data_IF_165453734804
#
_entry.id   IF_165453734804
#
_cell.length_a   1.000
_cell.length_b   1.000
_cell.length_c   1.000
_cell.angle_alpha   90.00
_cell.angle_beta   90.00
_cell.angle_gamma   90.00
#
_symmetry.space_group_name_H-M   'P 1'
#
loop_
_entity.id
_entity.type
_entity.pdbx_description
1 polymer ?
#
# COMPACT_ATOMS: atom_id res chain seq x y z
N UNK A 1 -1.81 -50.66 5.70
CA UNK A 1 -1.59 -49.84 4.15
C UNK A 1 -1.29 -48.27 4.70
N UNK A 2 -0.31 -47.70 5.06
CA UNK A 2 0.22 -46.64 5.94
C UNK A 2 0.31 -45.75 4.98
N UNK A 3 0.03 -44.66 5.08
CA UNK A 3 0.25 -43.59 3.99
C UNK A 3 1.49 -42.68 4.51
N UNK A 4 2.87 -42.92 3.99
CA UNK A 4 3.69 -42.15 4.83
C UNK A 4 3.33 -40.54 3.88
N UNK A 5 3.31 -39.42 4.44
CA UNK A 5 3.43 -38.01 4.06
C UNK A 5 4.57 -37.36 4.14
N UNK A 6 5.95 -37.27 2.62
CA UNK A 6 6.91 -36.97 2.62
C UNK A 6 6.57 -35.27 2.89
N UNK A 7 7.56 -34.51 4.14
CA UNK A 7 6.94 -33.24 4.09
C UNK A 7 8.22 -32.46 3.98
N UNK A 8 8.95 -32.39 2.27
CA UNK A 8 9.64 -31.27 1.57
C UNK A 8 10.12 -30.30 2.27
N UNK A 9 11.07 -30.30 3.09
CA UNK A 9 11.35 -28.85 3.68
C UNK A 9 12.71 -28.00 2.43
N UNK A 10 12.17 -27.25 1.65
CA UNK A 10 11.90 -25.82 1.25
C UNK A 10 13.39 -25.05 2.48
N UNK A 11 14.28 -25.37 2.08
CA UNK A 11 15.95 -24.37 2.67
C UNK A 11 16.19 -23.19 2.11
N UNK A 12 15.13 -22.36 2.24
CA UNK A 12 15.48 -21.35 1.40
C UNK A 12 17.25 -20.53 2.07
N UNK A 13 18.41 -20.95 0.91
CA UNK A 13 19.81 -20.23 1.13
C UNK A 13 19.74 -18.64 0.80
N UNK A 14 19.75 -18.03 1.76
CA UNK A 14 20.03 -16.53 2.22
C UNK A 14 21.65 -16.87 1.49
N UNK A 15 22.23 -16.61 0.51
CA UNK A 15 23.55 -16.01 0.08
C UNK A 15 23.68 -14.31 0.53
N UNK A 16 24.85 -14.37 1.98
CA UNK A 16 25.36 -13.53 2.85
C UNK A 16 26.45 -12.64 2.09
N UNK A 17 26.50 -12.19 1.03
CA UNK A 17 27.44 -11.64 0.67
C UNK A 17 28.21 -10.43 1.62
N UNK A 18 29.18 -10.80 2.27
CA UNK A 18 29.34 -9.42 3.35
C UNK A 18 30.66 -8.40 2.60
N UNK A 19 30.13 -7.20 2.32
CA UNK A 19 30.65 -6.60 2.12
C UNK A 19 32.07 -5.71 3.02
N UNK A 20 32.71 -5.57 2.48
CA UNK A 20 34.40 -4.98 3.58
C UNK A 20 34.46 -3.58 3.69
N UNK A 21 34.46 -3.29 5.19
CA UNK A 21 34.89 -2.31 5.69
C UNK A 21 34.46 -0.60 5.17
N UNK A 22 34.33 0.02 6.32
CA UNK A 22 33.73 1.34 6.41
C UNK A 22 32.33 1.59 7.29
N UNK A 23 32.37 1.37 8.39
CA UNK A 23 31.57 1.90 9.52
C UNK A 23 30.04 1.50 8.87
N UNK A 24 30.15 0.41 8.47
CA UNK A 24 28.67 0.21 7.40
C UNK A 24 27.43 0.40 7.73
N UNK A 25 26.76 1.39 7.73
CA UNK A 25 25.27 1.08 7.67
C UNK A 25 25.03 0.58 6.81
N UNK A 26 24.42 -0.56 7.62
CA UNK A 26 23.68 -1.77 7.03
C UNK A 26 22.55 -1.73 6.37
N UNK A 27 21.97 -0.93 6.03
CA UNK A 27 20.66 -0.20 5.42
C UNK A 27 19.99 -1.80 3.73
N UNK A 28 19.04 -2.28 4.23
CA UNK A 28 18.65 -3.02 3.50
C UNK A 28 16.97 -2.73 2.60
N UNK A 29 16.99 -2.86 1.44
CA UNK A 29 16.11 -2.23 0.83
C UNK A 29 15.49 -4.11 0.05
N UNK A 30 14.53 -3.92 0.74
CA UNK A 30 13.10 -5.38 0.55
C UNK A 30 11.85 -4.99 -0.54
N UNK A 31 11.38 -5.50 -1.32
CA UNK A 31 10.27 -5.30 -2.42
C UNK A 31 9.71 -6.53 -2.19
N UNK A 32 8.31 -6.69 -2.37
CA UNK A 32 7.38 -7.63 -2.60
C UNK A 32 6.47 -7.15 -2.91
N UNK A 33 5.54 -7.93 -3.86
CA UNK A 33 3.78 -7.68 -4.51
C UNK A 33 2.89 -9.06 -3.98
N UNK A 34 3.59 -10.08 -3.36
CA UNK A 34 2.77 -11.15 -2.68
C UNK A 34 2.52 -12.44 -3.46
N UNK A 35 3.03 -12.15 -4.55
CA UNK A 35 2.34 -14.06 -5.27
C UNK A 35 3.31 -12.94 -6.90
N UNK A 36 3.17 -14.48 -7.80
CA UNK A 36 3.85 -14.25 -9.02
C UNK A 36 2.74 -14.01 -10.51
N UNK A 37 1.32 -14.57 -9.93
CA UNK A 37 0.53 -14.26 -11.09
C UNK A 37 -0.77 -13.23 -10.81
N UNK A 38 -1.11 -12.17 -11.19
CA UNK A 38 -2.60 -11.71 -10.79
C UNK A 38 -3.23 -11.34 -12.19
N UNK A 39 -4.53 -11.33 -12.58
CA UNK A 39 -5.34 -11.29 -13.37
C UNK A 39 -5.49 -9.91 -13.98
N UNK A 40 -5.79 -9.48 -14.76
CA UNK A 40 -5.90 -7.98 -15.65
C UNK A 40 -6.87 -7.32 -14.69
N UNK A 41 -6.73 -5.72 -14.15
CA UNK A 41 -7.49 -5.46 -12.91
C UNK A 41 -7.87 -5.89 -11.87
N UNK A 42 -6.58 -6.93 -11.56
CA UNK A 42 -6.86 -7.42 -10.10
C UNK A 42 -5.31 -6.14 -9.36
N UNK A 43 -5.67 -6.07 -8.30
CA UNK A 43 -5.07 -4.75 -7.41
C UNK A 43 -3.46 -5.60 -7.35
N UNK A 44 -2.10 -5.36 -7.65
CA UNK A 44 -1.00 -5.14 -7.59
C UNK A 44 -0.16 -4.01 -6.36
N UNK A 45 -0.55 -4.78 -5.13
CA UNK A 45 0.01 -4.42 -4.13
C UNK A 45 1.59 -4.56 -4.02
N UNK A 46 2.23 -3.32 -3.76
CA UNK A 46 3.84 -3.30 -3.50
C UNK A 46 3.97 -2.83 -2.43
N UNK A 47 4.64 -3.61 -1.52
CA UNK A 47 4.94 -3.52 -0.24
C UNK A 47 6.68 -3.25 -0.39
N UNK A 48 7.46 -2.15 -0.01
CA UNK A 48 8.82 -1.55 0.37
C UNK A 48 9.10 -1.35 1.82
N UNK A 49 10.38 -2.28 1.98
CA UNK A 49 10.94 -2.44 3.48
C UNK A 49 11.76 -1.78 3.30
N UNK A 50 12.59 -0.85 4.54
CA UNK A 50 13.90 -0.25 4.71
C UNK A 50 14.31 -0.73 6.24
N UNK A 51 15.14 -1.72 5.74
CA UNK A 51 15.42 -2.37 7.45
C UNK A 51 16.86 -1.65 7.64
N UNK A 52 17.51 -1.11 9.22
CA UNK A 52 18.61 -0.69 9.82
C UNK A 52 19.06 -1.93 10.47
N UNK A 53 19.43 -3.05 9.30
CA UNK A 53 20.12 -4.41 10.22
C UNK A 53 21.89 -3.47 10.84
N UNK A 54 21.92 -2.68 10.76
CA UNK A 54 23.10 -1.82 11.27
C UNK A 54 23.18 -1.94 13.17
N UNK A 55 24.47 -1.60 13.41
CA UNK A 55 24.32 -0.99 15.09
C UNK A 55 23.70 0.24 15.41
N UNK A 56 24.23 0.92 14.43
CA UNK A 56 23.88 2.43 14.76
C UNK A 56 22.81 3.11 13.98
N UNK A 57 22.66 4.20 14.35
CA UNK A 57 20.95 5.26 13.83
C UNK A 57 22.12 5.31 12.80
N UNK A 58 20.82 5.09 11.30
CA UNK A 58 21.48 5.79 10.19
C UNK A 58 20.21 6.75 9.79
N UNK A 59 21.07 7.56 8.79
CA UNK A 59 20.06 8.60 8.79
C UNK A 59 20.07 8.48 7.18
N UNK A 60 18.79 9.08 6.90
CA UNK A 60 18.32 8.64 5.20
C UNK A 60 17.33 10.02 4.89
N UNK A 61 17.16 9.75 3.20
CA UNK A 61 15.91 11.21 2.67
C UNK A 61 15.12 10.15 3.04
N UNK A 62 13.57 10.92 2.95
CA UNK A 62 12.55 10.56 3.29
C UNK A 62 11.73 9.34 2.65
N UNK A 63 11.79 7.88 3.01
CA UNK A 63 11.13 7.02 3.09
C UNK A 63 9.35 6.71 2.42
N UNK A 64 9.61 6.89 0.91
CA UNK A 64 8.16 7.00 0.44
C UNK A 64 8.36 6.60 -0.71
N UNK A 65 7.06 6.10 -1.29
CA UNK A 65 6.94 5.67 -2.93
C UNK A 65 7.03 6.96 -3.78
N UNK A 66 6.38 7.89 -3.32
CA UNK A 66 6.28 9.51 -4.05
C UNK A 66 7.78 9.92 -3.89
N UNK A 67 8.36 9.98 -3.04
CA UNK A 67 9.64 10.55 -3.27
C UNK A 67 10.67 10.66 -4.38
N UNK A 68 11.34 11.33 -4.58
CA UNK A 68 12.26 11.29 -5.84
C UNK A 68 13.39 10.87 -5.69
N UNK A 69 13.90 10.40 -4.12
CA UNK A 69 15.21 9.60 -4.14
C UNK A 69 14.49 7.65 -4.20
N UNK A 70 13.10 8.05 -4.18
CA UNK A 70 12.57 6.30 -5.04
C UNK A 70 12.48 6.17 -6.19
N UNK A 71 13.08 5.32 -6.81
CA UNK A 71 12.70 4.89 -8.19
C UNK A 71 12.29 3.31 -8.54
N UNK A 72 11.43 3.69 -9.23
CA UNK A 72 11.01 2.07 -9.98
C UNK A 72 10.90 2.34 -11.76
N UNK A 73 11.50 1.11 -11.86
CA UNK A 73 11.44 0.99 -13.03
C UNK A 73 10.94 -0.50 -13.52
N UNK A 74 9.95 -0.53 -14.29
CA UNK A 74 8.98 -1.70 -14.49
C UNK A 74 9.70 -2.19 -16.13
N UNK A 75 9.80 -3.42 -16.59
CA UNK A 75 10.12 -3.50 -17.91
C UNK A 75 8.84 -5.21 -17.92
N UNK A 76 8.42 -4.92 -19.31
CA UNK A 76 7.67 -6.02 -20.02
C UNK A 76 8.67 -7.26 -20.23
N UNK A 77 8.67 -8.43 -20.36
CA UNK A 77 8.91 -9.42 -20.73
C UNK A 77 9.62 -9.69 -22.01
N UNK A 78 9.56 -8.70 -22.97
CA UNK A 78 10.17 -8.40 -24.15
C UNK A 78 11.17 -7.31 -24.23
N UNK A 79 11.38 -6.51 -23.01
CA UNK A 79 12.26 -5.51 -22.79
C UNK A 79 11.73 -4.33 -22.50
N UNK A 80 10.85 -3.68 -23.04
CA UNK A 80 10.06 -2.50 -23.00
C UNK A 80 9.93 -1.85 -22.08
N UNK A 81 10.23 -0.61 -21.39
CA UNK A 81 9.92 -0.06 -20.49
C UNK A 81 8.52 0.68 -20.13
N UNK A 82 7.52 -0.06 -19.01
CA UNK A 82 6.37 0.47 -18.87
C UNK A 82 6.71 1.75 -18.30
N UNK A 83 5.66 3.01 -18.21
CA UNK A 83 5.42 4.53 -17.82
C UNK A 83 5.36 4.56 -16.36
N UNK A 84 6.01 5.03 -15.49
CA UNK A 84 5.70 5.06 -14.05
C UNK A 84 5.36 6.22 -13.97
N UNK A 85 4.13 7.18 -13.89
CA UNK A 85 3.84 8.60 -13.37
C UNK A 85 3.13 8.61 -12.47
N UNK A 86 4.36 8.39 -11.53
CA UNK A 86 4.23 8.81 -10.00
C UNK A 86 3.89 10.21 -9.76
N UNK A 87 3.28 10.23 -9.19
CA UNK A 87 3.15 12.22 -8.13
C UNK A 87 4.32 11.91 -7.45
N UNK A 88 5.35 13.72 -7.60
CA UNK A 88 6.39 13.39 -7.24
C UNK A 88 6.26 14.32 -6.11
N UNK A 89 6.40 14.22 -4.30
CA UNK A 89 6.46 15.17 -3.36
C UNK A 89 7.74 15.85 -3.08
N UNK A 90 7.84 16.92 -2.98
CA UNK A 90 8.92 17.56 -3.22
C UNK A 90 8.85 18.11 -1.58
N UNK A 91 10.39 18.40 -1.32
CA UNK A 91 10.26 18.48 0.48
C UNK A 91 11.17 19.74 0.77
N UNK A 92 9.95 20.83 1.35
CA UNK A 92 10.76 21.98 2.01
C UNK A 92 11.70 21.26 3.40
N UNK A 93 12.98 21.26 3.02
CA UNK A 93 13.51 20.92 4.30
C UNK A 93 14.25 22.35 4.85
N UNK A 94 14.33 22.55 6.17
CA UNK A 94 14.72 23.52 7.04
C UNK A 94 16.45 23.31 7.15
N UNK A 95 16.84 24.46 7.16
CA UNK A 95 18.50 24.31 7.53
C UNK A 95 19.30 23.11 8.46
N UNK A 96 18.22 23.03 9.62
CA UNK A 96 18.85 22.23 10.60
C UNK A 96 18.61 20.43 10.01
N UNK A 97 17.77 20.62 9.26
CA UNK A 97 17.69 19.04 8.99
C UNK A 97 19.09 18.26 8.84
N UNK A 98 18.62 16.41 9.31
CA UNK A 98 20.00 16.03 9.04
C UNK A 98 19.47 14.52 8.34
N UNK A 99 18.30 14.28 7.58
CA UNK A 99 17.92 13.24 7.56
C UNK A 99 16.73 12.61 8.13
N UNK A 100 15.94 11.80 7.62
CA UNK A 100 15.10 10.70 8.71
C UNK A 100 16.09 9.71 9.41
N UNK A 101 15.91 9.66 10.83
CA UNK A 101 16.87 8.90 11.50
C UNK A 101 15.87 7.44 11.32
N UNK A 102 16.67 6.70 11.01
CA UNK A 102 16.40 4.59 11.11
C UNK A 102 16.90 4.13 12.16
N UNK A 103 16.81 3.87 13.33
CA UNK A 103 17.40 3.35 14.70
C UNK A 103 18.14 1.71 13.96
N UNK A 104 18.58 1.35 14.53
CA UNK A 104 18.95 -0.23 14.87
C UNK A 104 18.20 -1.14 14.57
N UNK A 105 17.97 -1.80 14.31
CA UNK A 105 16.83 -2.78 14.21
C UNK A 105 15.46 -2.51 13.75
N UNK A 106 15.64 -1.23 13.65
CA UNK A 106 14.07 -0.62 12.84
C UNK A 106 13.51 -0.78 11.50
N UNK A 107 12.57 -0.96 10.89
CA UNK A 107 11.77 -1.22 9.64
C UNK A 107 11.02 -0.18 9.55
N UNK A 108 11.02 0.48 8.18
CA UNK A 108 10.21 1.49 7.51
C UNK A 108 9.37 0.69 6.77
N UNK A 109 7.97 0.66 6.71
CA UNK A 109 7.19 0.00 5.43
C UNK A 109 6.37 1.70 4.60
N UNK A 110 6.48 1.13 3.65
CA UNK A 110 5.14 1.67 2.63
C UNK A 110 4.53 0.42 1.59
N UNK A 111 3.35 1.30 0.97
CA UNK A 111 2.61 0.09 0.63
C UNK A 111 2.25 1.20 -1.05
N UNK A 112 1.82 0.73 -2.05
CA UNK A 112 0.93 1.28 -2.93
C UNK A 112 0.35 0.14 -3.80
N UNK A 113 -0.67 0.54 -4.69
CA UNK A 113 -1.47 -0.09 -5.32
C UNK A 113 -0.37 0.09 -7.05
N UNK A 114 0.13 -0.73 -7.66
CA UNK A 114 1.04 -0.23 -9.14
C UNK A 114 0.14 0.50 -10.14
N UNK A 115 -1.14 0.04 -10.18
CA UNK A 115 -1.64 0.74 -11.22
C UNK A 115 -2.48 1.99 -10.88
N UNK A 116 -1.96 2.76 -9.85
CA UNK A 116 -2.01 4.17 -9.24
C UNK A 116 -1.01 4.89 -10.00
N UNK A 117 0.08 4.46 -10.47
CA UNK A 117 1.22 5.12 -10.99
C UNK A 117 1.80 4.31 -12.44
N UNK A 118 1.30 3.19 -12.79
CA UNK A 118 1.86 2.72 -13.76
C UNK A 118 1.20 1.91 -14.68
N UNK A 119 1.03 1.51 -15.88
CA UNK A 119 0.76 1.07 -16.83
C UNK A 119 0.00 2.48 -18.04
N UNK A 120 -0.80 1.80 -18.86
CA UNK A 120 -1.53 2.43 -19.58
C UNK A 120 -2.97 3.36 -19.37
N UNK A 121 -2.59 5.15 -18.68
CA UNK A 121 -3.17 5.67 -18.62
C UNK A 121 -5.05 5.44 -18.92
N UNK A 122 -5.58 5.61 -17.49
CA UNK A 122 -7.27 4.94 -18.15
C UNK A 122 -8.01 6.19 -17.06
N UNK A 123 -9.51 6.64 -17.61
CA UNK A 123 -9.96 8.11 -17.00
C UNK A 123 -10.97 6.70 -15.70
N UNK A 124 -10.15 6.88 -14.49
CA UNK A 124 -10.58 7.00 -13.02
C UNK A 124 -12.03 6.83 -12.61
N UNK A 125 -12.79 7.69 -13.63
CA UNK A 125 -14.20 7.73 -13.31
C UNK A 125 -14.87 6.60 -13.67
N UNK A 126 -14.06 6.12 -14.57
CA UNK A 126 -15.10 4.66 -15.59
C UNK A 126 -14.16 3.37 -15.02
N UNK A 127 -12.42 3.57 -14.70
CA UNK A 127 -12.12 2.33 -14.31
C UNK A 127 -11.35 2.46 -12.56
N UNK A 128 -11.58 1.25 -12.48
CA UNK A 128 -10.72 1.02 -10.93
C UNK A 128 -9.77 1.54 -10.30
N UNK A 129 -8.42 1.79 -11.69
CA UNK A 129 -7.20 2.46 -11.23
C UNK A 129 -7.34 3.59 -12.25
N UNK A 130 -6.10 4.24 -12.12
CA UNK A 130 -5.64 5.36 -13.25
C UNK A 130 -4.55 4.72 -14.13
N UNK A 131 -4.15 3.40 -13.82
CA UNK A 131 -3.53 2.95 -15.37
C UNK A 131 -3.84 1.16 -15.47
N UNK A 132 -3.77 1.19 -16.29
CA UNK A 132 -3.76 -0.49 -16.75
C UNK A 132 -2.28 -1.23 -16.82
N UNK A 133 -2.66 -2.36 -16.45
CA UNK A 133 -1.72 -2.91 -16.78
C UNK A 133 -2.29 -4.67 -17.81
N UNK A 134 -1.34 -4.18 -18.69
CA UNK A 134 -2.18 -5.21 -19.82
C UNK A 134 -1.82 -6.62 -19.44
N UNK A 135 -2.46 -7.98 -19.96
CA UNK A 135 -1.40 -9.49 -19.99
C UNK A 135 -0.28 -9.04 -20.34
N UNK A 136 0.78 -9.48 -19.39
CA UNK A 136 2.02 -9.78 -19.95
C UNK A 136 3.08 -10.14 -18.89
N UNK A 137 4.40 -10.52 -18.56
CA UNK A 137 5.03 -10.43 -18.14
C UNK A 137 5.86 -9.69 -17.37
N UNK A 138 6.10 -8.90 -16.06
CA UNK A 138 6.92 -7.45 -15.66
C UNK A 138 7.55 -7.91 -14.65
N UNK A 139 8.74 -7.32 -14.97
CA UNK A 139 9.87 -7.24 -13.87
C UNK A 139 9.96 -6.11 -13.10
N UNK A 140 9.52 -5.65 -12.20
CA UNK A 140 10.04 -4.48 -11.25
C UNK A 140 11.16 -4.44 -10.59
N UNK A 141 11.67 -3.41 -10.48
CA UNK A 141 13.36 -2.70 -10.06
C UNK A 141 12.62 -1.90 -8.72
N UNK A 142 13.35 -1.88 -7.90
CA UNK A 142 12.90 -1.33 -6.83
C UNK A 142 14.60 -0.03 -6.25
N UNK A 143 14.45 0.74 -6.50
CA UNK A 143 15.78 1.32 -6.09
C UNK A 143 15.68 2.20 -4.87
N UNK A 144 16.34 3.09 -3.96
CA UNK A 144 16.37 3.84 -3.14
C UNK A 144 17.77 4.72 -2.84
N UNK A 145 17.90 6.02 -3.31
CA UNK A 145 18.76 6.65 -2.64
C UNK A 145 18.80 7.01 -1.45
N UNK A 146 19.39 6.57 -0.31
CA UNK A 146 19.06 6.28 1.17
C UNK A 146 19.50 8.02 1.15
N UNK A 147 20.89 8.74 0.24
CA UNK A 147 21.72 9.59 1.28
C UNK A 147 21.29 10.58 -0.01
N UNK A 148 20.05 11.08 -0.71
CA UNK A 148 19.75 11.81 -1.21
C UNK A 148 19.82 13.42 -0.58
N UNK A 149 20.13 14.39 -0.67
CA UNK A 149 20.53 15.64 -0.03
C UNK A 149 20.81 15.71 1.42
N UNK A 150 20.91 14.40 1.53
CA UNK A 150 21.34 14.23 3.07
C UNK A 150 22.76 14.79 3.58
N UNK A 151 22.99 15.68 4.42
CA UNK A 151 24.07 16.60 5.19
C UNK A 151 25.31 15.49 5.06
N UNK A 152 26.69 15.89 4.85
CA UNK A 152 27.42 15.01 5.25
C UNK A 152 27.46 13.74 5.34
N UNK A 153 26.59 13.13 4.72
CA UNK A 153 26.64 11.93 4.12
C UNK A 153 27.95 11.42 2.80
N UNK A 154 28.28 9.89 2.57
CA UNK A 154 28.60 9.52 1.45
C UNK A 154 27.66 9.05 0.66
N UNK A 155 27.06 9.20 -0.90
CA UNK A 155 26.11 8.73 -2.01
C UNK A 155 25.65 7.34 -1.51
N UNK A 156 24.67 6.67 -1.19
CA UNK A 156 24.12 5.36 -0.66
C UNK A 156 23.24 5.34 -2.02
N UNK A 157 22.89 4.27 -2.23
CA UNK A 157 21.77 3.83 -3.48
C UNK A 157 21.74 2.49 -2.95
N UNK A 158 20.22 1.61 -2.56
CA UNK A 158 20.14 0.71 -1.94
C UNK A 158 19.35 0.02 -3.09
N UNK A 159 19.09 -1.66 -3.81
CA UNK A 159 18.29 -1.93 -4.91
C UNK A 159 17.68 -3.17 -4.12
N UNK A 160 16.53 -3.34 -4.33
CA UNK A 160 15.55 -4.91 -3.76
C UNK A 160 16.17 -5.82 -4.95
N UNK A 161 15.72 -7.26 -4.10
CA UNK A 161 15.91 -7.72 -5.57
C UNK A 161 14.73 -7.55 -6.98
N UNK A 162 14.67 -7.71 -8.04
CA UNK A 162 13.91 -7.73 -9.03
C UNK A 162 12.99 -8.52 -8.77
N UNK A 163 11.64 -7.96 -8.87
CA UNK A 163 10.67 -8.91 -9.10
C UNK A 163 9.80 -8.86 -10.20
N UNK A 164 9.48 -10.83 -10.41
CA UNK A 164 8.93 -10.90 -11.90
C UNK A 164 7.47 -11.71 -11.66
N UNK A 165 6.78 -11.16 -12.21
CA UNK A 165 5.25 -11.60 -11.97
C UNK A 165 4.52 -11.28 -13.35
N UNK A 166 3.47 -12.25 -13.50
CA UNK A 166 2.62 -12.42 -14.87
C UNK A 166 1.36 -11.68 -14.55
N UNK A 167 0.74 -10.99 -15.77
CA UNK A 167 -0.65 -10.80 -15.24
C UNK A 167 -1.44 -11.74 -16.49
N UNK A 168 -2.20 -11.96 -16.27
CA UNK A 168 -3.13 -13.20 -17.50
C UNK A 168 -4.39 -12.53 -17.93
N UNK A 169 -4.92 -12.58 -19.16
CA UNK A 169 -6.43 -12.17 -19.13
C UNK A 169 -7.41 -12.71 -17.94
N UNK A 170 -8.12 -11.91 -18.32
CA UNK A 170 -9.29 -12.22 -17.35
C UNK A 170 -10.02 -13.26 -17.88
N UNK A 171 -10.86 -14.09 -17.33
CA UNK A 171 -11.85 -14.68 -17.30
C UNK A 171 -13.41 -14.15 -17.19
N UNK A 172 -14.02 -14.98 -18.19
CA UNK A 172 -15.52 -14.16 -18.38
C UNK A 172 -16.03 -13.89 -16.53
N UNK A 173 -15.73 -14.62 -15.88
CA UNK A 173 -16.28 -14.74 -14.57
C UNK A 173 -15.69 -13.17 -13.76
N UNK A 174 -14.33 -13.22 -13.85
CA UNK A 174 -13.51 -11.70 -13.52
C UNK A 174 -14.03 -10.94 -14.23
N UNK A 175 -14.11 -10.66 -15.84
CA UNK A 175 -14.50 -9.96 -16.28
C UNK A 175 -16.12 -8.93 -15.88
N UNK A 176 -17.13 -10.05 -15.27
CA UNK A 176 -18.02 -9.67 -14.97
C UNK A 176 -18.15 -9.11 -13.37
N UNK A 177 -17.12 -9.67 -12.75
CA UNK A 177 -16.90 -8.85 -11.57
C UNK A 177 -16.13 -7.64 -11.26
N UNK A 178 -15.16 -7.32 -12.49
CA UNK A 178 -14.39 -6.15 -12.42
C UNK A 178 -15.37 -4.85 -13.21
N UNK A 179 -16.37 -5.11 -14.04
CA UNK A 179 -17.79 -4.73 -14.22
C UNK A 179 -19.01 -4.31 -13.60
N UNK A 180 -19.00 -4.94 -12.84
CA UNK A 180 -19.78 -4.84 -11.43
C UNK A 180 -18.66 -3.56 -10.32
N UNK A 181 -17.96 -3.79 -10.48
CA UNK A 181 -17.02 -3.14 -9.27
C UNK A 181 -17.15 -1.67 -10.14
N UNK A 182 -16.71 -1.59 -11.36
CA UNK A 182 -16.93 -0.11 -12.38
C UNK A 182 -17.72 0.54 -12.56
N UNK A 183 -18.92 -0.17 -12.26
CA UNK A 183 -20.11 0.53 -12.66
C UNK A 183 -20.51 1.02 -11.19
N UNK A 184 -20.53 0.54 -10.21
CA UNK A 184 -20.35 0.79 -8.71
C UNK A 184 -19.75 2.17 -8.60
N UNK A 185 -18.13 2.58 -9.14
CA UNK A 185 -17.35 3.25 -8.87
C UNK A 185 -17.81 4.37 -10.14
N UNK A 186 -18.56 4.22 -11.33
CA UNK A 186 -19.27 5.24 -11.79
C UNK A 186 -20.06 6.08 -10.94
N UNK A 187 -21.03 5.57 -10.08
CA UNK A 187 -22.32 5.72 -9.01
C UNK A 187 -21.83 6.81 -8.47
N UNK A 188 -20.30 6.47 -7.63
CA UNK A 188 -19.78 7.61 -6.86
C UNK A 188 -19.25 8.80 -7.48
N UNK A 189 -19.21 9.04 -8.53
CA UNK A 189 -19.18 10.05 -9.14
C UNK A 189 -20.29 10.73 -9.68
N UNK A 190 -21.00 10.11 -9.85
CA UNK A 190 -22.54 10.36 -10.97
C UNK A 190 -23.40 11.30 -10.20
N UNK A 191 -23.22 12.50 -10.39
CA UNK A 191 -24.18 13.38 -9.33
C UNK A 191 -25.99 13.10 -10.20
N UNK A 192 -25.43 12.46 -11.29
CA UNK A 192 -27.36 12.63 -12.26
C UNK A 192 -28.34 11.92 -11.13
N UNK A 193 -29.50 12.45 -11.38
CA UNK A 193 -30.84 11.74 -10.35
C UNK A 193 -31.37 10.35 -11.08
N UNK A 194 -32.11 9.61 -10.16
CA UNK A 194 -32.55 8.27 -10.90
C UNK A 194 -33.71 8.39 -9.43
N UNK A 195 -34.58 8.76 -9.84
CA UNK A 195 -35.86 8.12 -9.05
C UNK A 195 -35.84 10.02 -8.01
N UNK A 196 -35.18 10.77 -8.35
CA UNK A 196 -35.50 12.04 -7.71
C UNK A 196 -33.68 11.86 -6.76
N UNK A 197 -33.37 11.15 -6.59
CA UNK A 197 -31.90 10.58 -5.70
C UNK A 197 -30.76 11.04 -6.25
N UNK A 198 -30.02 11.80 -6.31
CA UNK A 198 -28.32 11.56 -6.86
C UNK A 198 -27.64 10.20 -6.87
N UNK A 199 -27.60 9.18 -8.06
CA UNK A 199 -26.86 7.92 -8.04
C UNK A 199 -25.61 8.18 -6.90
N UNK A 200 -25.24 8.65 -6.87
CA UNK A 200 -24.23 8.71 -5.46
C UNK A 200 -24.24 8.67 -4.26
N UNK A 201 -25.80 9.21 -3.55
CA UNK A 201 -26.06 8.83 -2.30
C UNK A 201 -26.42 7.41 -2.43
N UNK A 202 -26.23 6.05 -3.07
CA UNK A 202 -26.17 4.83 -2.90
C UNK A 202 -24.79 3.98 -3.57
N UNK A 203 -24.08 5.30 -3.44
CA UNK A 203 -22.67 4.38 -3.66
C UNK A 203 -22.14 3.95 -2.75
N UNK A 204 -22.02 4.35 -1.22
CA UNK A 204 -21.48 3.81 -0.13
C UNK A 204 -22.05 2.67 0.48
N UNK A 205 -23.94 2.47 0.36
CA UNK A 205 -24.15 1.89 0.57
C UNK A 205 -24.11 0.07 -0.42
N UNK A 206 -24.15 0.44 -1.72
CA UNK A 206 -23.81 -0.52 -2.66
C UNK A 206 -22.73 -0.82 -2.17
N UNK A 207 -21.44 -0.81 -2.23
CA UNK A 207 -20.04 -1.09 -1.97
C UNK A 207 -20.07 -1.47 -0.64
N UNK A 208 -20.20 -1.09 0.73
CA UNK A 208 -20.54 -1.90 1.60
C UNK A 208 -20.95 -3.53 1.65
N UNK A 209 -21.95 -3.50 1.11
CA UNK A 209 -23.36 -4.33 0.60
C UNK A 209 -22.35 -5.68 0.06
N UNK A 210 -21.43 -5.06 -1.28
CA UNK A 210 -21.00 -6.10 -1.64
C UNK A 210 -19.68 -6.30 -1.45
N UNK A 211 -18.73 -5.67 -0.48
CA UNK A 211 -17.92 -6.31 0.74
C UNK A 211 -18.45 -7.04 1.64
N UNK A 212 -19.28 -6.95 2.19
CA UNK A 212 -19.90 -7.99 3.16
C UNK A 212 -20.36 -8.96 2.53
N UNK A 213 -21.13 -9.15 1.17
CA UNK A 213 -21.21 -10.48 0.72
C UNK A 213 -20.02 -11.49 0.34
N UNK A 214 -19.00 -10.19 -0.45
CA UNK A 214 -17.71 -10.98 -0.65
C UNK A 214 -16.89 -11.51 0.68
N UNK A 215 -17.06 -10.73 1.45
CA UNK A 215 -15.98 -11.10 2.85
C UNK A 215 -16.95 -12.40 3.29
N UNK A 216 -18.14 -12.87 2.97
CA UNK A 216 -18.88 -14.17 3.60
C UNK A 216 -18.26 -15.09 2.51
N UNK A 217 -18.63 -15.17 0.90
CA UNK A 217 -18.47 -15.95 -0.06
C UNK A 217 -17.18 -15.96 -0.34
N UNK A 218 -16.15 -15.06 -0.47
CA UNK A 218 -14.95 -15.01 -1.21
C UNK A 218 -13.83 -14.25 0.06
N UNK A 219 -13.56 -15.33 0.63
CA UNK A 219 -12.67 -14.79 1.80
C UNK A 219 -10.98 -14.25 0.81
N UNK A 220 -10.77 -14.70 0.18
CA UNK A 220 -9.36 -14.39 -0.73
C UNK A 220 -9.40 -13.56 -1.26
N UNK A 221 -10.94 -13.05 -1.78
CA UNK A 221 -10.70 -11.81 -2.96
C UNK A 221 -9.72 -10.86 -2.47
N UNK A 222 -8.57 -10.11 -3.97
CA UNK A 222 -7.80 -9.51 -3.63
C UNK A 222 -8.43 -8.16 -4.21
N UNK A 223 -9.77 -7.81 -4.52
CA UNK A 223 -10.20 -6.17 -4.11
C UNK A 223 -10.39 -5.96 -3.08
N UNK A 224 -11.01 -6.81 -1.82
CA UNK A 224 -11.97 -6.39 -0.50
C UNK A 224 -10.51 -5.20 0.01
N UNK A 225 -8.84 -5.39 0.28
CA UNK A 225 -8.41 -4.39 0.85
C UNK A 225 -8.26 -3.06 0.37
N UNK A 226 -8.13 -2.74 -1.16
CA UNK A 226 -8.30 -2.40 -2.07
C UNK A 226 -9.85 -1.23 -1.67
N UNK A 227 -10.88 -2.25 -1.49
CA UNK A 227 -12.41 -1.25 -1.71
C UNK A 227 -12.43 -0.78 -0.25
N UNK A 228 -11.81 -1.27 0.97
CA UNK A 228 -12.00 -0.65 2.13
C UNK A 228 -11.11 0.15 2.60
N UNK A 229 -10.07 0.62 1.55
CA UNK A 229 -9.36 1.78 1.89
C UNK A 229 -9.57 2.69 0.90
N UNK A 230 -9.44 2.58 -0.24
CA UNK A 230 -9.51 3.57 -1.46
C UNK A 230 -11.07 3.52 -2.00
N UNK A 231 -11.59 3.02 -2.27
CA UNK A 231 -12.87 2.74 -3.16
C UNK A 231 -13.89 3.71 -1.96
N UNK A 232 -14.07 3.13 -0.50
CA UNK A 232 -14.68 3.91 0.35
C UNK A 232 -14.36 5.24 0.23
N UNK A 233 -13.59 5.89 -0.08
CA UNK A 233 -13.28 7.23 -0.25
C UNK A 233 -13.37 8.05 -1.28
N UNK A 234 -13.85 7.06 -2.12
CA UNK A 234 -14.29 7.70 -3.53
C UNK A 234 -15.68 8.45 -3.38
N UNK A 235 -15.73 9.83 -3.40
CA UNK A 235 -16.87 10.92 -3.38
C UNK A 235 -16.76 11.53 -4.40
N UNK A 236 -17.67 12.41 -4.94
CA UNK A 236 -18.00 13.73 -5.56
C UNK A 236 -17.07 14.74 -5.12
N UNK A 237 -16.10 15.68 -5.99
CA UNK A 237 -15.82 16.49 -5.21
C UNK A 237 -16.15 17.47 -4.03
N UNK A 238 -17.77 18.03 -3.96
CA UNK A 238 -18.31 18.62 -3.58
C UNK A 238 -18.39 18.09 -1.71
N UNK A 239 -18.74 16.60 -2.33
CA UNK A 239 -18.79 15.68 -0.67
C UNK A 239 -17.46 15.74 0.21
N UNK A 240 -16.64 15.72 -0.84
CA UNK A 240 -14.96 15.86 -0.36
C UNK A 240 -15.18 16.94 0.41
N UNK A 241 -14.80 18.10 -0.58
CA UNK A 241 -14.07 19.25 0.24
C UNK A 241 -15.02 19.56 1.47
N UNK A 242 -16.47 18.87 1.65
CA UNK A 242 -17.02 19.19 3.02
C UNK A 242 -16.81 18.64 4.67
N UNK A 243 -16.33 17.05 3.71
CA UNK A 243 -15.54 15.88 4.38
C UNK A 243 -14.02 16.17 5.10
N UNK A 244 -13.36 17.03 4.03
CA UNK A 244 -12.16 17.43 4.60
C UNK A 244 -11.76 18.70 5.01
N UNK A 245 -13.19 19.33 5.33
CA UNK A 245 -13.23 20.73 6.11
C UNK A 245 -13.79 20.20 7.11
N UNK A 246 -14.52 18.99 7.75
CA UNK A 246 -14.63 18.62 8.87
C UNK A 246 -16.54 18.75 8.96
N UNK A 247 -17.22 19.44 8.10
CA UNK A 247 -18.45 20.00 7.69
C UNK A 247 -19.28 18.81 8.06
N UNK A 248 -18.77 17.99 7.45
CA UNK A 248 -19.86 16.18 7.45
C UNK A 248 -19.03 15.50 7.80
N UNK A 249 -19.36 14.30 8.30
CA UNK A 249 -18.62 13.08 8.37
C UNK A 249 -19.04 12.07 6.88
N UNK A 250 -17.98 11.34 6.59
CA UNK A 250 -18.14 10.43 5.70
C UNK A 250 -19.26 9.36 5.79
N UNK A 251 -19.19 9.09 6.89
CA UNK A 251 -20.20 7.79 7.37
C UNK A 251 -21.24 8.46 8.56
N UNK A 252 -22.19 7.84 8.83
CA UNK A 252 -22.83 8.09 10.11
C UNK A 252 -22.27 7.07 11.22
N UNK A 253 -22.56 7.42 12.03
CA UNK A 253 -21.40 6.43 13.45
C UNK A 253 -21.96 5.19 13.17
N UNK A 254 -23.24 4.85 12.68
CA UNK A 254 -23.48 3.37 12.78
C UNK A 254 -22.65 2.49 11.62
N UNK A 255 -22.51 3.75 10.41
CA UNK A 255 -21.91 2.84 9.67
C UNK A 255 -20.49 2.65 9.44
N UNK A 256 -20.02 4.11 10.37
CA UNK A 256 -18.80 4.44 10.41
C UNK A 256 -18.34 2.82 11.28
N UNK A 257 -18.67 2.15 12.57
CA UNK A 257 -19.08 1.39 13.30
C UNK A 257 -18.81 -0.32 12.33
N UNK A 258 -19.56 0.07 11.30
CA UNK A 258 -19.86 -1.57 10.69
C UNK A 258 -18.53 -1.49 9.34
N UNK A 259 -17.99 -0.40 9.14
CA UNK A 259 -16.78 -0.37 7.72
C UNK A 259 -15.47 -0.75 8.64
N UNK A 260 -15.45 0.07 10.07
CA UNK A 260 -14.60 -0.31 11.07
C UNK A 260 -14.07 -1.62 11.27
N UNK A 261 -15.57 -2.70 11.69
CA UNK A 261 -15.10 -4.05 12.19
C UNK A 261 -14.71 -4.56 10.43
N UNK A 262 -15.27 -4.39 9.38
CA UNK A 262 -15.28 -5.22 8.17
C UNK A 262 -13.15 -4.82 7.95
N UNK A 263 -13.02 -3.62 8.14
CA UNK A 263 -11.12 -3.56 7.71
C UNK A 263 -10.35 -4.42 8.72
N UNK A 264 -11.15 -4.15 10.52
CA UNK A 264 -10.14 -5.43 11.26
C UNK A 264 -10.16 -6.24 10.60
N UNK A 265 -11.49 -7.01 10.48
CA UNK A 265 -11.79 -8.65 9.93
C UNK A 265 -11.21 -9.03 8.63
N UNK A 266 -10.89 -8.30 7.86
CA UNK A 266 -10.31 -8.49 6.41
C UNK A 266 -8.87 -8.24 6.49
N UNK A 267 -7.96 -7.20 7.67
CA UNK A 267 -6.99 -7.36 7.88
C UNK A 267 -6.32 -8.49 8.26
N UNK A 268 -7.30 -8.93 9.55
CA UNK A 268 -7.18 -10.66 10.32
C UNK A 268 -7.10 -11.70 9.29
N UNK A 269 -7.70 -11.89 8.31
CA UNK A 269 -7.90 -12.94 7.14
C UNK A 269 -6.14 -12.64 6.32
N UNK A 270 -6.31 -11.22 5.94
CA UNK A 270 -5.33 -11.28 5.38
C UNK A 270 -3.76 -10.76 5.60
N UNK A 271 -3.35 -10.98 7.16
CA UNK A 271 -2.15 -10.47 8.02
C UNK A 271 -1.05 -10.91 7.22
N UNK A 272 -0.80 -11.44 6.74
CA UNK A 272 0.67 -12.60 5.85
C UNK A 272 0.80 -11.52 4.48
N UNK A 273 -0.17 -11.18 3.55
CA UNK A 273 -0.20 -10.35 2.36
C UNK A 273 0.09 -8.55 2.26
N UNK A 274 0.62 -8.79 1.24
CA UNK A 274 1.05 -6.91 0.98
C UNK A 274 -0.38 -6.48 0.87
N UNK A 275 -1.44 -7.00 0.56
CA UNK A 275 -2.72 -6.26 1.09
C UNK A 275 -3.37 -5.86 2.03
N UNK A 276 -3.26 -6.82 2.32
CA UNK A 276 -3.48 -6.87 4.33
C UNK A 276 -2.84 -5.61 5.08
N UNK A 277 -1.05 -5.37 4.80
CA UNK A 277 -0.20 -4.19 5.00
C UNK A 277 -0.81 -3.09 4.31
N UNK A 278 -0.98 -2.81 2.69
CA UNK A 278 -1.58 -2.05 2.18
C UNK A 278 -3.18 -1.68 3.49
N UNK A 279 -4.13 -1.79 3.46
CA UNK A 279 -5.41 -2.08 4.45
C UNK A 279 -4.98 -0.96 5.74
N UNK A 280 -3.83 -1.75 5.96
CA UNK A 280 -3.34 -0.87 7.60
C UNK A 280 -2.73 0.61 7.69
N UNK A 281 -2.04 0.38 5.79
CA UNK A 281 -1.50 1.53 5.73
C UNK A 281 -2.53 2.58 5.64
N UNK A 282 -3.74 2.70 5.06
CA UNK A 282 -4.86 3.27 5.02
C UNK A 282 -5.75 3.19 6.49
N UNK A 283 -5.32 2.42 7.50
CA UNK A 283 -6.16 2.88 8.94
C UNK A 283 -4.92 4.22 9.67
N UNK A 284 -3.79 3.53 9.39
CA UNK A 284 -2.72 4.67 9.21
C UNK A 284 -3.04 5.90 9.97
N UNK A 285 -3.62 6.33 8.69
CA UNK A 285 -3.69 8.05 8.48
C UNK A 285 -4.94 8.13 9.23
N UNK A 286 -5.76 7.47 9.87
CA UNK A 286 -7.22 8.07 9.44
C UNK A 286 -7.99 7.17 11.29
N UNK A 287 -7.30 6.38 11.76
CA UNK A 287 -7.68 5.75 13.00
C UNK A 287 -6.45 5.06 13.70
N UNK A 288 -5.46 6.40 13.84
CA UNK A 288 -4.02 5.79 14.72
C UNK A 288 -4.29 5.23 16.04
N UNK A 289 -5.52 5.67 16.47
CA UNK A 289 -5.40 4.78 17.86
C UNK A 289 -5.72 3.12 17.90
N UNK A 290 -6.60 2.70 17.15
CA UNK A 290 -6.30 1.30 16.94
C UNK A 290 -5.06 0.70 16.54
N UNK A 291 -3.94 1.34 15.91
CA UNK A 291 -2.70 0.66 15.30
C UNK A 291 -1.88 -0.46 16.17
N UNK A 292 -1.76 0.39 17.85
CA UNK A 292 -1.16 -0.04 18.52
C UNK A 292 -2.09 -1.72 19.24
N UNK A 293 -3.07 -2.09 19.37
CA UNK A 293 -3.51 -2.54 19.95
C UNK A 293 -3.69 -3.86 18.49
N UNK A 294 -3.72 -3.55 17.12
CA UNK A 294 -4.31 -4.03 15.97
C UNK A 294 -2.18 -4.69 15.69
N UNK A 295 -1.45 -3.77 16.26
CA UNK A 295 -0.42 -4.70 16.26
C UNK A 295 0.45 -5.68 16.73
N UNK A 296 -0.58 -5.85 17.62
CA UNK A 296 -0.47 -6.97 18.89
C UNK A 296 -0.94 -8.13 18.08
N UNK A 297 -2.54 -7.73 18.05
CA UNK A 297 -3.56 -9.31 17.66
C UNK A 297 -2.95 -9.46 16.46
N UNK A 298 -2.10 -8.76 15.63
CA UNK A 298 -1.49 -9.16 14.32
C UNK A 298 -1.00 -9.65 14.04
N UNK A 299 0.35 -9.79 14.91
CA UNK A 299 1.32 -10.43 15.11
C UNK A 299 2.97 -9.30 14.39
N UNK A 300 3.59 -10.78 14.31
CA UNK A 300 5.09 -10.32 13.17
C UNK A 300 4.35 -10.90 11.98
N UNK A 301 3.66 -10.26 11.39
CA UNK A 301 2.96 -10.24 10.03
C UNK A 301 3.65 -8.98 9.08
N UNK A 302 3.43 -8.74 8.01
CA UNK A 302 3.27 -7.56 6.96
C UNK A 302 2.58 -6.79 7.56
N UNK A 303 1.06 -7.10 7.95
CA UNK A 303 0.25 -5.93 8.64
C UNK A 303 0.54 -5.13 9.84
N UNK A 304 0.84 -6.86 10.57
CA UNK A 304 1.32 -6.14 11.97
C UNK A 304 2.41 -5.40 12.37
N UNK A 305 3.46 -5.80 11.67
CA UNK A 305 4.88 -4.69 11.28
C UNK A 305 4.26 -3.35 10.54
N UNK A 306 3.62 -3.50 9.37
CA UNK A 306 3.13 -1.76 9.23
C UNK A 306 2.22 -1.50 10.31
N UNK A 307 1.38 -2.12 11.03
CA UNK A 307 0.28 -1.31 12.33
C UNK A 307 0.96 -0.71 13.08
N UNK A 308 2.57 -1.50 13.93
CA UNK A 308 3.79 -1.18 14.27
C UNK A 308 4.46 -0.12 13.68
N UNK A 309 4.87 0.33 12.71
CA UNK A 309 5.13 1.19 12.18
C UNK A 309 4.87 2.51 12.21
N UNK A 310 3.42 2.28 11.90
CA UNK A 310 2.48 4.08 11.89
C UNK A 310 2.03 4.30 13.23
N UNK A 311 1.88 3.33 14.31
CA UNK A 311 1.65 3.48 15.35
C UNK A 311 2.65 4.28 16.47
N UNK A 312 4.21 3.95 16.04
CA UNK A 312 5.66 4.73 16.27
C UNK A 312 5.69 5.99 15.79
N UNK A 313 5.12 6.17 14.70
CA UNK A 313 5.39 7.39 13.45
C UNK A 313 4.25 8.19 14.33
N UNK A 314 3.05 8.08 14.88
CA UNK A 314 2.30 8.76 15.26
C UNK A 314 2.38 9.24 16.81
N UNK A 315 3.00 8.54 17.35
CA UNK A 315 3.72 9.09 18.17
C UNK A 315 4.73 9.82 18.69
N UNK A 316 5.50 9.60 17.62
CA UNK A 316 6.96 10.34 17.46
C UNK A 316 5.95 11.86 16.98
N UNK A 317 4.89 11.52 16.25
CA UNK A 317 4.49 13.23 15.71
C UNK A 317 4.33 13.74 16.83
N UNK A 318 3.02 13.27 17.62
CA UNK A 318 2.24 13.52 18.98
C UNK A 318 3.47 14.67 20.01
N UNK A 319 4.68 13.97 20.02
CA UNK A 319 5.47 14.17 21.19
C UNK A 319 5.75 15.59 20.74
N UNK A 320 6.48 15.47 19.12
CA UNK A 320 6.89 17.04 18.35
C UNK A 320 5.58 17.71 18.80
N UNK A 321 4.86 17.73 18.42
CA UNK A 321 3.59 18.66 18.89
C UNK A 321 3.70 19.16 20.26
N UNK A 322 3.97 18.58 20.83
CA UNK A 322 3.76 19.04 22.21
C UNK A 322 4.83 19.80 23.09
N UNK A 323 6.09 19.89 22.06
CA UNK A 323 7.18 20.45 22.76
C UNK A 323 7.06 22.38 22.69
N UNK A 324 7.09 23.03 23.32
CA UNK A 324 6.83 24.48 22.62
C UNK A 324 7.92 24.57 21.64
N UNK A 325 7.52 25.59 21.07
CA UNK A 325 8.27 26.10 20.30
C UNK A 325 9.48 26.95 21.12
N UNK A 326 11.20 26.63 21.01
CA UNK A 326 12.08 27.16 21.54
C UNK A 326 12.00 28.84 20.48
#
# INVERSE_FOLDING_TARGET
>A
MERRVTIAWICATVAILVPTSGATQQLVLTADVGKAEFFEDEPVYLLVRLQNVGTDTAWTHFFSLLSLAMTLSVRLGHGHLVEVSKPILDYRLDPSWRGEPVPPGASFLKTMVLQDIMGDEWDLRTHLFAHHLASDQYELHVTFHAHWGVPHTTPLTLEAAPIVFQIRARTSSEEKEVRQLEAMRYMGWDTTRVAGRPRAEGYHASLIQWVQQRWRDQPDDPFLPFLLYNGLSVVGKVLEEQIVAGKVPRFDPDTNAVVSRLRIAVIERNKLSTAGAHLVQGLGARHPDQLAILAKEVGATPSGEMARYHAEQNQRGQQVRKQPPR
#
